data_IF_355747415975
#
_entry.id   IF_355747415975
#
_cell.length_a   1.000
_cell.length_b   1.000
_cell.length_c   1.000
_cell.angle_alpha   90.00
_cell.angle_beta   90.00
_cell.angle_gamma   90.00
#
_symmetry.space_group_name_H-M   'P 1'
#
loop_
_entity.id
_entity.type
_entity.pdbx_description
1 polymer ?
#
# COMPACT_ATOMS: atom_id res chain seq x y z
N UNK A 1 -9.36 -1.34 -20.18
CA UNK A 1 -8.95 -2.83 -20.10
C UNK A 1 -7.52 -2.81 -19.35
N UNK A 2 -7.33 -3.97 -18.57
CA UNK A 2 -6.75 -4.53 -17.50
C UNK A 2 -5.39 -4.85 -17.93
N UNK A 3 -4.72 -4.66 -18.08
CA UNK A 3 -3.17 -5.67 -18.48
C UNK A 3 -2.16 -5.03 -17.58
N UNK A 4 -0.80 -6.28 -17.49
CA UNK A 4 -0.29 -6.18 -16.93
C UNK A 4 0.89 -4.78 -17.29
N UNK A 5 1.57 -4.36 -16.18
CA UNK A 5 2.25 -2.76 -16.48
C UNK A 5 1.80 -1.51 -15.64
N UNK A 6 0.05 -1.58 -15.44
CA UNK A 6 -0.07 -0.53 -14.69
C UNK A 6 0.08 -0.21 -13.45
N UNK A 7 0.50 1.10 -13.51
CA UNK A 7 1.15 1.88 -12.23
C UNK A 7 0.57 2.39 -11.20
N UNK A 8 0.46 2.23 -9.82
CA UNK A 8 -0.07 2.78 -9.19
C UNK A 8 1.07 3.95 -7.94
N UNK A 9 0.00 4.47 -7.48
CA UNK A 9 0.99 5.43 -6.18
C UNK A 9 -0.21 5.64 -5.08
N UNK A 10 0.42 5.98 -4.09
CA UNK A 10 0.23 6.30 -2.63
C UNK A 10 0.85 6.78 -1.62
N UNK A 11 0.55 7.81 -1.33
CA UNK A 11 1.53 8.38 0.10
C UNK A 11 0.23 9.26 1.02
N UNK A 12 1.42 8.71 2.31
CA UNK A 12 0.69 9.42 3.57
C UNK A 12 1.37 9.79 4.38
N UNK A 13 1.56 10.71 5.60
CA UNK A 13 2.11 11.23 6.51
C UNK A 13 1.70 10.97 7.56
N UNK A 14 2.93 9.89 8.24
CA UNK A 14 2.98 9.28 9.33
C UNK A 14 2.85 10.21 10.41
N UNK A 15 1.34 10.09 11.20
CA UNK A 15 1.10 11.05 11.95
C UNK A 15 0.73 10.20 13.40
N UNK A 16 0.26 10.85 14.69
CA UNK A 16 -0.15 10.17 15.60
C UNK A 16 -1.16 9.54 16.20
N UNK A 17 -1.94 9.49 14.47
CA UNK A 17 -2.99 8.22 14.56
C UNK A 17 -2.54 7.50 14.19
N UNK A 18 -1.70 7.30 13.22
CA UNK A 18 -1.23 6.22 12.43
C UNK A 18 0.30 5.57 13.03
N UNK A 19 0.23 5.64 14.08
CA UNK A 19 1.69 4.67 15.26
C UNK A 19 1.25 3.25 15.13
N UNK A 20 1.88 2.89 15.10
CA UNK A 20 1.84 1.15 15.97
C UNK A 20 1.21 1.44 17.31
N UNK A 21 1.59 2.57 18.08
CA UNK A 21 0.99 2.53 19.25
C UNK A 21 -0.16 2.86 19.32
N UNK A 22 -0.16 3.51 18.76
CA UNK A 22 -1.82 4.46 18.42
C UNK A 22 -2.79 3.48 17.62
N UNK A 23 -2.53 2.42 16.84
CA UNK A 23 -3.78 1.64 16.29
C UNK A 23 -3.37 0.41 16.76
N UNK A 24 -2.71 -0.24 18.14
CA UNK A 24 -2.63 -1.08 18.56
C UNK A 24 -1.68 -2.51 18.06
N UNK A 25 -1.06 -1.48 17.10
CA UNK A 25 -0.21 -2.93 16.61
C UNK A 25 1.17 -2.92 17.15
N UNK A 26 1.98 -2.39 18.11
CA UNK A 26 3.27 -2.52 18.66
C UNK A 26 3.09 -0.89 19.71
N UNK A 27 4.16 -1.25 20.40
CA UNK A 27 4.90 -0.23 21.08
C UNK A 27 5.23 1.25 21.14
N UNK A 28 5.70 1.06 19.88
CA UNK A 28 6.20 2.50 19.86
C UNK A 28 5.39 3.09 18.78
N UNK A 29 5.97 4.59 18.38
CA UNK A 29 5.42 6.06 18.03
C UNK A 29 5.98 5.84 16.54
N UNK A 30 5.89 4.73 15.89
CA UNK A 30 6.23 5.04 14.72
C UNK A 30 5.04 4.23 13.35
N UNK A 31 5.19 4.24 12.45
CA UNK A 31 4.01 3.98 10.80
C UNK A 31 4.02 2.60 11.56
N UNK A 32 2.32 2.36 11.77
CA UNK A 32 2.18 1.16 12.27
C UNK A 32 2.01 0.02 10.94
N UNK A 33 1.92 -0.93 10.82
CA UNK A 33 2.15 -1.91 9.99
C UNK A 33 0.63 -2.11 9.29
N UNK A 34 -0.42 -1.97 10.21
CA UNK A 34 -1.42 -2.09 9.31
C UNK A 34 -1.83 -0.92 8.50
N UNK A 35 -1.79 0.28 8.65
CA UNK A 35 -1.70 1.88 8.09
C UNK A 35 -0.67 1.14 7.05
N UNK A 36 0.34 0.66 6.84
CA UNK A 36 0.86 0.50 5.45
C UNK A 36 0.76 -0.30 4.48
N UNK A 37 -0.14 -1.74 5.43
CA UNK A 37 -1.20 -2.56 4.31
C UNK A 37 -1.77 -1.66 3.63
N UNK A 38 -2.83 -1.03 4.25
CA UNK A 38 -3.72 -0.34 3.60
C UNK A 38 -3.16 1.02 2.99
N UNK A 39 -2.22 1.44 3.18
CA UNK A 39 -1.61 2.40 1.86
C UNK A 39 -1.45 1.28 0.52
N UNK A 40 -0.43 0.00 1.02
CA UNK A 40 -0.09 -0.65 -0.57
C UNK A 40 -1.80 -0.86 -1.13
N UNK A 41 -2.95 -1.16 -0.08
CA UNK A 41 -4.24 -1.40 -1.35
C UNK A 41 -4.95 -0.30 -1.86
N UNK A 42 -4.66 0.63 -1.15
CA UNK A 42 -4.89 1.98 -1.46
C UNK A 42 -4.01 1.96 -3.48
N UNK A 43 -3.04 2.12 -3.24
CA UNK A 43 -2.66 2.31 -4.46
C UNK A 43 -2.61 1.23 -5.52
N UNK A 44 -3.02 -0.02 -4.98
CA UNK A 44 -3.26 -1.16 -6.11
C UNK A 44 -4.91 -0.90 -6.81
N UNK A 45 -5.69 -0.64 -5.44
CA UNK A 45 -7.24 -0.36 -6.37
C UNK A 45 -7.56 1.13 -6.88
N UNK A 46 -6.87 2.08 -6.19
CA UNK A 46 -6.68 3.10 -7.53
C UNK A 46 -6.25 3.25 -8.53
N UNK A 47 -4.96 2.23 -9.03
CA UNK A 47 -4.03 2.01 -10.33
C UNK A 47 -5.53 1.84 -10.93
N UNK A 48 -5.58 0.70 -11.09
CA UNK A 48 -6.74 -0.20 -11.46
C UNK A 48 -8.46 0.02 -11.55
N UNK A 49 -9.34 0.69 -10.82
CA UNK A 49 -10.28 1.28 -10.93
C UNK A 49 -10.79 2.32 -12.36
N UNK A 50 -9.55 3.06 -13.20
CA UNK A 50 -10.50 3.54 -14.39
C UNK A 50 -10.39 2.70 -15.11
N UNK A 51 -10.11 1.43 -15.38
CA UNK A 51 -10.12 0.38 -15.87
C UNK A 51 -11.00 -0.72 -15.94
N UNK A 52 -11.86 -0.65 -15.03
CA UNK A 52 -12.76 -1.29 -14.34
C UNK A 52 -14.04 -1.01 -14.90
N UNK A 53 -15.33 -1.40 -15.67
CA UNK A 53 -16.91 -1.45 -15.58
C UNK A 53 -17.40 -0.55 -14.64
N UNK A 54 -18.16 0.47 -15.10
CA UNK A 54 -19.47 1.54 -13.89
C UNK A 54 -19.50 -0.19 -13.04
N UNK A 55 -19.76 0.37 -11.81
CA UNK A 55 -19.97 -0.41 -10.73
C UNK A 55 -19.38 -1.50 -10.14
N UNK A 56 -17.89 -2.22 -10.66
CA UNK A 56 -17.34 -2.74 -10.16
C UNK A 56 -16.21 -2.17 -9.51
N UNK A 57 -15.35 -3.15 -8.37
CA UNK A 57 -14.45 -2.73 -8.00
C UNK A 57 -13.87 -4.17 -7.36
N UNK A 58 -12.55 -3.70 -6.48
CA UNK A 58 -11.80 -4.87 -6.02
C UNK A 58 -12.06 -4.97 -4.91
N UNK A 59 -11.19 -5.96 -3.77
CA UNK A 59 -10.83 -6.35 -2.64
C UNK A 59 -10.35 -7.03 -2.49
N UNK A 60 -9.65 -6.33 -1.28
CA UNK A 60 -7.56 -7.29 -1.20
C UNK A 60 -8.47 -8.70 -0.41
N UNK A 61 -7.72 -9.71 -0.85
CA UNK A 61 -7.43 -11.21 -0.67
C UNK A 61 -6.44 -12.11 -0.25
N UNK A 62 -5.16 -11.45 -0.24
CA UNK A 62 -4.04 -11.79 -0.50
C UNK A 62 -3.37 -10.61 0.14
N UNK A 63 -2.27 -10.65 1.04
CA UNK A 63 -1.34 -9.56 1.02
C UNK A 63 -0.22 -10.09 1.69
N UNK A 64 0.98 -10.63 1.17
CA UNK A 64 2.01 -10.22 1.66
C UNK A 64 3.28 -9.33 1.80
N UNK A 65 3.27 -8.97 3.15
CA UNK A 65 3.72 -7.78 3.56
C UNK A 65 5.48 -8.14 4.50
N UNK A 66 6.67 -7.30 3.74
CA UNK A 66 7.79 -7.10 4.85
C UNK A 66 7.83 -5.62 5.61
N UNK A 67 7.64 -5.49 6.85
CA UNK A 67 8.13 -4.01 6.91
C UNK A 67 9.06 -3.82 7.45
N UNK A 68 10.67 -3.32 6.97
CA UNK A 68 11.73 -3.42 7.34
C UNK A 68 12.11 -2.43 7.85
N UNK A 69 11.77 -1.58 7.91
CA UNK A 69 12.61 -0.32 8.60
C UNK A 69 11.07 0.57 8.88
N UNK A 70 11.08 1.13 10.38
CA UNK A 70 10.69 2.00 10.81
C UNK A 70 10.17 3.23 10.48
N UNK A 71 8.98 4.45 10.30
CA UNK A 71 9.10 5.50 9.72
C UNK A 71 8.57 6.39 11.18
N UNK A 72 9.20 7.94 11.64
CA UNK A 72 8.84 8.58 12.42
C UNK A 72 7.71 9.22 12.02
N UNK A 73 6.93 10.18 12.96
CA UNK A 73 6.01 11.03 12.97
C UNK A 73 6.46 11.97 12.16
N UNK A 74 5.69 12.50 11.00
CA UNK A 74 6.44 13.86 10.25
C UNK A 74 6.70 13.83 9.20
N UNK A 75 7.19 12.18 8.75
CA UNK A 75 7.46 11.60 7.59
C UNK A 75 6.57 11.46 6.62
N UNK A 76 6.83 11.32 5.38
CA UNK A 76 5.99 10.45 4.30
C UNK A 76 6.58 9.46 4.18
N UNK A 77 5.56 8.46 3.94
CA UNK A 77 5.37 7.51 3.19
C UNK A 77 4.94 7.13 2.04
N UNK A 78 5.78 6.61 0.84
CA UNK A 78 5.05 5.81 -0.05
C UNK A 78 4.71 5.09 -0.46
N UNK A 79 4.07 4.68 -1.63
CA UNK A 79 4.21 3.25 -1.86
C UNK A 79 3.69 3.27 -3.48
N UNK A 80 4.52 2.65 -4.30
CA UNK A 80 4.71 2.58 -5.80
C UNK A 80 4.17 0.61 -6.11
N UNK A 81 3.16 0.77 -6.47
CA UNK A 81 2.52 -0.06 -7.23
C UNK A 81 2.38 -1.00 -8.95
N UNK A 82 2.55 -1.97 -8.96
CA UNK A 82 2.82 -2.60 -10.48
C UNK A 82 1.51 -3.54 -10.83
N UNK A 83 0.80 -3.36 -11.43
CA UNK A 83 -0.25 -4.90 -11.66
C UNK A 83 0.82 -5.73 -12.37
N UNK A 84 0.98 -6.86 -12.01
CA UNK A 84 1.65 -7.75 -12.87
C UNK A 84 1.37 -9.06 -13.45
N UNK A 85 -0.16 -9.30 -13.01
CA UNK A 85 -0.46 -10.43 -13.46
C UNK A 85 -2.25 -9.98 -13.41
N UNK A 86 -3.11 -10.40 -14.77
CA UNK A 86 -4.61 -10.43 -14.60
C UNK A 86 -4.81 -11.88 -14.94
N UNK A 87 -5.62 -12.57 -13.95
CA UNK A 87 -6.34 -13.90 -14.31
C UNK A 87 -7.75 -14.18 -14.08
N UNK A 88 -8.48 -14.00 -15.22
CA UNK A 88 -9.63 -13.48 -14.91
C UNK A 88 -10.16 -12.63 -14.41
N UNK A 89 -10.79 -12.90 -12.97
CA UNK A 89 -11.20 -11.37 -12.07
C UNK A 89 -10.16 -11.28 -10.70
N UNK A 90 -9.26 -11.95 -10.88
CA UNK A 90 -7.27 -11.97 -9.75
C UNK A 90 -6.77 -11.25 -10.36
N UNK A 91 -6.49 -10.17 -9.80
CA UNK A 91 -5.30 -9.56 -10.30
C UNK A 91 -4.06 -9.58 -9.07
N UNK A 92 -3.28 -9.85 -9.64
CA UNK A 92 -1.74 -9.94 -8.92
C UNK A 92 -1.25 -8.04 -9.47
N UNK A 93 -0.49 -7.65 -8.04
CA UNK A 93 0.32 -6.52 -8.20
C UNK A 93 1.69 -6.48 -7.39
N UNK A 94 2.93 -6.12 -7.64
CA UNK A 94 4.08 -6.14 -6.78
C UNK A 94 4.01 -3.94 -5.92
N UNK A 95 4.50 -4.65 -5.16
CA UNK A 95 4.59 -3.17 -4.79
C UNK A 95 5.89 -2.35 -3.66
N UNK A 96 6.45 -1.54 -3.47
CA UNK A 96 7.69 -1.58 -2.27
C UNK A 96 6.99 0.12 -2.41
N UNK A 97 7.06 0.27 -0.99
CA UNK A 97 7.27 1.12 -0.12
C UNK A 97 8.63 2.20 0.18
N UNK A 98 8.87 3.71 0.20
CA UNK A 98 9.80 4.34 0.88
C UNK A 98 9.18 5.13 1.83
N UNK A 99 9.96 6.14 2.65
CA UNK A 99 10.21 6.85 2.67
C UNK A 99 11.13 7.92 2.76
N UNK A 100 11.55 8.92 2.89
CA UNK A 100 12.85 9.82 3.00
C UNK A 100 14.16 9.32 3.07
N UNK A 101 14.16 8.08 4.11
CA UNK A 101 15.52 7.57 4.15
C UNK A 101 15.42 6.46 3.52
N UNK A 102 14.93 6.00 2.39
CA UNK A 102 14.75 4.91 1.69
C UNK A 102 13.58 3.50 1.55
N UNK A 103 13.95 2.15 1.39
CA UNK A 103 12.58 1.35 1.52
C UNK A 103 12.39 0.82 2.59
N UNK A 104 11.06 0.80 3.01
CA UNK A 104 10.94 0.82 4.29
C UNK A 104 10.04 -0.49 4.55
N UNK A 105 9.68 -1.36 3.14
CA UNK A 105 9.02 -2.18 2.96
C UNK A 105 8.35 -3.13 1.37
N UNK A 106 7.92 -3.95 1.56
CA UNK A 106 7.64 -4.52 -0.13
C UNK A 106 6.88 -5.70 0.02
#
# INVERSE_FOLDING_TARGET
>A
MLTPGIKGHAALRVTTENTALAMGSGELNVFATPALAALVEKACWQSVAPELDPGCGTVGTKLELAHNAPTPVGMMVRCESELTAVDGRKLTFSAVMYDDAGEVGR
#
